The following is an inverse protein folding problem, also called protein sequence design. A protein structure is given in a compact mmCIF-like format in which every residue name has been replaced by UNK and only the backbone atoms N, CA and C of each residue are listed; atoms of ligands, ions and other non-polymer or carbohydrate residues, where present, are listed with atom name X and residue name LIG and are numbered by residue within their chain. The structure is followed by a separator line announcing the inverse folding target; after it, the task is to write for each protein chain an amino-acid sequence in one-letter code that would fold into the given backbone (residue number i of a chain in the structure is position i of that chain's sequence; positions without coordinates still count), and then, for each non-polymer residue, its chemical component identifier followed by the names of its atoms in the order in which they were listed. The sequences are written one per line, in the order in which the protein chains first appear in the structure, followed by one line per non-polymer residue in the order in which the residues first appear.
data_IF_903653713641
#
_entry.id   IF_903653713641
#
_cell.length_a   1.000
_cell.length_b   1.000
_cell.length_c   1.000
_cell.angle_alpha   90.00
_cell.angle_beta   90.00
_cell.angle_gamma   90.00
#
_symmetry.space_group_name_H-M   'P 1'
#
loop_
_entity.id
_entity.type
_entity.pdbx_description
1 polymer ?
#
# COMPACT_ATOMS: atom_id res chain seq x y z
N UNK A 1 -11.13 -50.76 4.11
CA UNK A 1 -11.52 -49.31 5.07
C UNK A 1 -10.72 -48.33 4.65
N UNK A 2 -8.89 -48.40 3.94
CA UNK A 2 -8.74 -47.58 3.52
C UNK A 2 -8.63 -46.51 2.54
N UNK A 3 -9.02 -47.31 1.53
CA UNK A 3 -9.13 -46.52 0.45
C UNK A 3 -10.39 -45.43 0.48
N UNK A 4 -11.27 -46.01 1.22
CA UNK A 4 -12.42 -44.52 1.46
C UNK A 4 -11.95 -43.45 2.05
N UNK A 5 -10.87 -43.88 3.33
CA UNK A 5 -10.77 -43.03 3.60
C UNK A 5 -10.20 -42.31 3.09
N UNK A 6 -8.87 -42.07 2.30
CA UNK A 6 -7.82 -41.36 1.57
C UNK A 6 -9.27 -40.61 0.40
N UNK A 7 -10.01 -41.08 -0.61
CA UNK A 7 -10.98 -40.36 -1.13
C UNK A 7 -11.33 -39.17 -0.73
N UNK A 8 -12.16 -39.55 0.71
CA UNK A 8 -12.62 -38.77 1.69
C UNK A 8 -12.25 -37.30 1.70
N UNK A 9 -10.76 -37.67 2.41
CA UNK A 9 -9.48 -36.91 2.84
C UNK A 9 -9.28 -35.88 1.31
N UNK A 10 -9.02 -36.62 0.23
CA UNK A 10 -8.46 -36.19 -1.14
C UNK A 10 -9.62 -35.28 -1.54
N UNK A 11 -11.35 -35.51 -1.46
CA UNK A 11 -12.15 -34.77 -1.70
C UNK A 11 -12.17 -33.55 -0.93
N UNK A 12 -12.21 -33.74 0.26
CA UNK A 12 -12.06 -32.61 1.55
C UNK A 12 -10.77 -31.50 0.80
N UNK A 13 -9.81 -31.87 0.69
CA UNK A 13 -9.01 -31.37 0.20
C UNK A 13 -8.96 -30.05 -0.94
N UNK A 14 -9.61 -31.08 -1.82
CA UNK A 14 -9.74 -30.88 -3.16
C UNK A 14 -10.53 -29.36 -3.13
N UNK A 15 -11.74 -29.68 -2.45
CA UNK A 15 -12.80 -28.76 -2.02
C UNK A 15 -12.33 -27.65 -1.55
N UNK A 16 -11.42 -27.93 -0.48
CA UNK A 16 -10.62 -26.88 0.46
C UNK A 16 -9.51 -25.50 -0.63
N UNK A 17 -8.85 -26.46 -1.79
CA UNK A 17 -8.18 -25.65 -3.01
C UNK A 17 -8.82 -24.78 -3.86
N UNK A 18 -10.29 -25.68 -4.22
CA UNK A 18 -10.93 -24.67 -5.17
C UNK A 18 -11.84 -23.60 -4.31
N UNK A 19 -11.96 -23.63 -3.43
CA UNK A 19 -12.69 -22.55 -2.06
C UNK A 19 -11.71 -21.30 -2.02
N UNK A 20 -10.04 -21.81 -1.76
CA UNK A 20 -9.26 -20.69 -1.31
C UNK A 20 -9.26 -19.86 -2.75
N UNK A 21 -9.08 -21.16 -4.13
CA UNK A 21 -8.99 -20.35 -5.62
C UNK A 21 -9.95 -19.25 -6.07
N UNK A 22 -11.05 -19.55 -5.53
CA UNK A 22 -12.37 -18.59 -5.92
C UNK A 22 -12.51 -17.93 -4.92
N UNK A 23 -12.55 -17.68 -3.79
CA UNK A 23 -12.10 -16.64 -2.31
C UNK A 23 -11.14 -15.57 -3.44
N UNK A 24 -10.14 -16.46 -3.59
CA UNK A 24 -8.94 -15.10 -3.90
C UNK A 24 -9.03 -14.81 -5.13
N UNK A 25 -9.64 -15.14 -6.51
CA UNK A 25 -10.17 -14.44 -7.78
C UNK A 25 -11.09 -13.52 -7.12
N UNK A 26 -12.17 -13.71 -6.05
CA UNK A 26 -13.09 -12.97 -5.81
C UNK A 26 -12.46 -11.65 -5.26
N UNK A 27 -11.89 -11.78 -4.36
CA UNK A 27 -10.98 -10.90 -3.05
C UNK A 27 -9.67 -9.91 -4.49
N UNK A 28 -9.52 -10.51 -5.35
CA UNK A 28 -8.87 -9.73 -6.60
C UNK A 28 -10.04 -8.94 -6.69
N UNK A 29 -11.08 -9.11 -7.88
CA UNK A 29 -11.87 -8.44 -8.15
C UNK A 29 -12.04 -7.58 -7.88
N UNK A 30 -13.04 -7.52 -6.39
CA UNK A 30 -12.93 -6.33 -5.39
C UNK A 30 -12.18 -5.31 -4.92
N UNK A 31 -11.33 -5.96 -4.89
CA UNK A 31 -9.85 -5.09 -4.46
C UNK A 31 -9.38 -4.35 -5.16
N UNK A 32 -9.64 -4.86 -6.62
CA UNK A 32 -9.26 -3.87 -8.09
C UNK A 32 -10.09 -2.98 -8.77
N UNK A 33 -11.63 -3.43 -8.10
CA UNK A 33 -13.08 -2.62 -8.51
C UNK A 33 -12.87 -1.61 -7.29
N UNK A 34 -12.74 -1.86 -5.85
CA UNK A 34 -12.73 -1.18 -4.98
C UNK A 34 -11.55 0.11 -4.86
N UNK A 35 -10.23 -0.45 -4.89
CA UNK A 35 -9.22 0.30 -5.00
C UNK A 35 -8.69 0.86 -5.98
N UNK A 36 -9.10 0.32 -7.28
CA UNK A 36 -9.22 0.85 -8.29
C UNK A 36 -10.07 2.12 -8.75
N UNK A 37 -11.12 1.84 -8.53
CA UNK A 37 -12.13 3.32 -8.19
C UNK A 37 -12.10 4.68 -7.17
N UNK A 38 -11.64 4.25 -6.30
CA UNK A 38 -11.25 4.98 -5.31
C UNK A 38 -9.87 6.03 -5.98
N UNK A 39 -8.94 5.26 -7.22
CA UNK A 39 -8.16 5.98 -7.30
C UNK A 39 -8.32 6.66 -9.10
N UNK A 40 -9.94 6.43 -9.41
CA UNK A 40 -10.41 7.10 -10.26
C UNK A 40 -10.99 7.99 -9.87
N UNK A 41 -11.54 8.03 -9.36
CA UNK A 41 -12.46 9.21 -8.09
C UNK A 41 -11.53 9.84 -7.48
N UNK A 42 -10.49 9.71 -7.20
CA UNK A 42 -9.28 10.42 -6.52
C UNK A 42 -8.77 11.64 -7.67
N UNK A 43 -8.79 10.98 -9.10
CA UNK A 43 -8.09 11.80 -10.17
C UNK A 43 -9.24 12.20 -10.62
N UNK A 44 -10.70 12.05 -10.32
CA UNK A 44 -11.17 12.92 -10.98
C UNK A 44 -11.40 14.17 -10.15
N UNK A 45 -11.31 14.00 -8.59
CA UNK A 45 -11.19 15.48 -7.65
C UNK A 45 -9.42 15.83 -7.95
N UNK A 46 -9.13 15.68 -8.92
CA UNK A 46 -7.52 16.51 -9.23
C UNK A 46 -6.52 16.25 -7.91
N UNK A 47 -7.04 15.65 -7.46
CA UNK A 47 -5.72 14.79 -6.17
C UNK A 47 -4.75 13.83 -6.60
N UNK A 48 -3.30 14.57 -6.37
CA UNK A 48 -2.32 13.96 -7.20
C UNK A 48 -1.49 13.05 -6.04
N UNK A 49 -1.86 12.03 -5.76
CA UNK A 49 -1.05 10.77 -4.42
C UNK A 49 0.05 11.80 -4.25
N UNK A 50 0.53 11.42 -5.81
CA UNK A 50 2.13 11.81 -5.90
C UNK A 50 2.48 13.33 -6.24
N UNK A 51 2.84 14.08 -5.98
CA UNK A 51 3.10 15.13 -6.62
C UNK A 51 4.25 15.22 -7.54
N UNK A 52 4.20 14.61 -8.78
CA UNK A 52 5.66 14.13 -9.01
C UNK A 52 6.16 15.18 -10.24
N UNK A 53 6.17 16.51 -9.97
CA UNK A 53 6.27 18.00 -10.49
C UNK A 53 7.75 18.25 -9.42
N UNK A 54 9.01 17.56 -10.90
CA UNK A 54 10.31 18.42 -10.85
C UNK A 54 10.30 20.05 -10.47
N UNK A 55 8.97 20.51 -10.59
CA UNK A 55 9.13 21.75 -10.15
C UNK A 55 10.02 22.14 -8.59
N UNK A 56 11.44 22.32 -8.89
CA UNK A 56 12.07 22.85 -7.84
C UNK A 56 11.37 23.26 -6.81
N UNK A 57 10.30 23.05 -6.11
CA UNK A 57 9.81 23.37 -5.11
C UNK A 57 10.74 24.06 -3.86
N UNK A 58 11.01 25.14 -3.42
CA UNK A 58 11.53 25.63 -2.38
C UNK A 58 11.23 24.71 -1.01
N UNK A 59 12.09 23.35 -1.22
CA UNK A 59 11.73 22.34 0.29
C UNK A 59 12.20 23.06 1.43
N UNK A 60 11.19 22.71 2.40
CA UNK A 60 11.13 23.42 4.00
C UNK A 60 12.58 23.56 4.03
N UNK A 61 13.23 22.63 3.44
CA UNK A 61 14.72 22.32 4.01
C UNK A 61 15.77 23.44 3.11
N UNK A 62 15.44 24.10 1.95
CA UNK A 62 16.14 25.09 1.39
C UNK A 62 16.41 26.18 2.50
N UNK A 63 15.14 26.66 3.31
CA UNK A 63 15.03 27.59 4.16
C UNK A 63 15.99 27.28 5.52
N UNK A 64 16.20 26.15 5.84
CA UNK A 64 17.28 26.03 6.72
C UNK A 64 18.35 26.36 5.76
N UNK A 65 19.10 27.61 5.90
CA UNK A 65 20.31 27.83 5.53
C UNK A 65 20.97 27.61 6.77
N UNK A 66 21.64 26.70 6.41
CA UNK A 66 23.29 26.30 7.43
C UNK A 66 24.20 27.20 7.35
N UNK A 67 23.69 28.46 7.33
CA UNK A 67 24.78 29.64 7.79
C UNK A 67 25.04 29.09 9.33
N UNK A 68 26.17 28.23 9.42
CA UNK A 68 26.61 28.31 10.84
C UNK A 68 26.69 29.51 11.71
N UNK A 69 25.60 29.22 12.48
CA UNK A 69 24.90 30.26 13.87
C UNK A 69 26.50 30.01 14.81
N UNK A 70 26.94 30.93 15.05
CA UNK A 70 27.84 31.43 15.91
C UNK A 70 27.98 30.58 16.85
N UNK A 71 29.01 29.10 17.40
CA UNK A 71 28.26 27.85 18.19
C UNK A 71 27.64 28.45 19.59
N UNK A 72 28.53 30.13 19.93
CA UNK A 72 27.82 30.28 21.23
C UNK A 72 26.18 30.54 21.20
N UNK A 73 25.77 30.29 19.87
CA UNK A 73 23.86 30.40 20.53
C UNK A 73 23.09 28.98 20.62
N UNK A 74 24.20 28.06 20.16
CA UNK A 74 23.95 26.31 20.88
C UNK A 74 24.10 26.16 21.91
N UNK A 75 24.77 26.23 23.31
CA UNK A 75 25.20 26.79 24.27
C UNK A 75 23.67 27.31 25.22
N UNK A 76 22.75 27.85 24.72
CA UNK A 76 21.62 28.23 25.23
C UNK A 76 20.47 27.95 25.35
N UNK A 77 20.52 26.52 25.00
CA UNK A 77 19.29 25.93 24.44
C UNK A 77 18.62 25.07 25.47
N UNK A 78 19.94 24.99 26.57
CA UNK A 78 19.68 23.85 27.74
C UNK A 78 19.75 24.07 28.75
#
# INVERSE_FOLDING_TARGET
MMLLRGIKEGMHSFGKDIATLVNSILLSIVYVIGVGMSAVFARIGKKKFLDLSNEKKTTYWQQIGLKKKPKNTYFRQY
#
